data_IF_851460330021
#
_entry.id   IF_851460330021
#
_cell.length_a   1.000
_cell.length_b   1.000
_cell.length_c   1.000
_cell.angle_alpha   90.00
_cell.angle_beta   90.00
_cell.angle_gamma   90.00
#
_symmetry.space_group_name_H-M   'P 1'
#
loop_
_entity.id
_entity.type
_entity.pdbx_description
1 polymer ?
#
# COMPACT_ATOMS: atom_id res chain seq x y z
N UNK A 1 -12.07 -3.83 9.84
CA UNK A 1 -11.56 -5.09 10.22
C UNK A 1 -12.37 -5.81 9.10
N UNK A 2 -11.54 -6.84 8.18
CA UNK A 2 -11.96 -7.88 7.75
C UNK A 2 -12.67 -6.91 5.96
N UNK A 3 -12.75 -5.82 5.56
CA UNK A 3 -12.33 -5.53 3.96
C UNK A 3 -14.07 -4.86 4.21
N UNK A 4 -14.99 -4.23 5.32
CA UNK A 4 -16.23 -3.87 5.06
C UNK A 4 -16.21 -2.86 4.90
N UNK A 5 -15.42 -1.72 4.83
CA UNK A 5 -15.35 -0.51 4.27
C UNK A 5 -15.10 -0.60 2.63
N UNK A 6 -14.27 -1.59 2.34
CA UNK A 6 -13.99 -1.34 1.46
C UNK A 6 -14.74 -2.57 0.54
N UNK A 7 -15.55 -3.13 0.87
CA UNK A 7 -16.45 -3.62 -0.06
C UNK A 7 -17.76 -3.29 -0.09
N UNK A 8 -17.82 -2.31 1.30
CA UNK A 8 -18.98 -1.45 0.71
C UNK A 8 -18.87 -0.51 -0.21
N UNK A 9 -17.97 0.31 0.18
CA UNK A 9 -17.21 1.74 -1.04
C UNK A 9 -17.88 1.03 -2.53
N UNK A 10 -17.07 -0.57 -2.94
CA UNK A 10 -17.04 -1.05 -4.23
C UNK A 10 -18.28 -0.85 -4.27
N UNK A 11 -19.61 -1.79 -4.04
CA UNK A 11 -20.76 -1.79 -3.60
C UNK A 11 -21.86 -0.10 -4.07
N UNK A 12 -20.99 0.94 -3.39
CA UNK A 12 -21.89 2.27 -3.38
C UNK A 12 -20.91 3.17 -4.12
N UNK A 13 -20.10 3.00 -5.02
CA UNK A 13 -18.97 3.78 -5.55
C UNK A 13 -19.42 4.93 -5.52
N UNK A 14 -18.81 6.30 -5.11
CA UNK A 14 -19.55 7.46 -5.45
C UNK A 14 -19.42 7.83 -6.55
N UNK A 15 -18.12 6.90 -7.50
CA UNK A 15 -18.05 6.90 -9.26
C UNK A 15 -18.31 5.82 -9.74
N UNK A 16 -18.09 6.01 -10.55
CA UNK A 16 -18.27 4.65 -12.18
C UNK A 16 -17.00 3.93 -11.57
N UNK A 17 -16.96 2.73 -11.06
CA UNK A 17 -15.95 1.78 -11.02
C UNK A 17 -14.49 1.98 -12.05
N UNK A 18 -15.19 1.51 -13.32
CA UNK A 18 -14.80 1.99 -14.33
C UNK A 18 -13.60 3.81 -14.97
N UNK A 19 -13.96 4.25 -13.79
CA UNK A 19 -13.39 5.41 -13.64
C UNK A 19 -12.04 5.41 -12.51
N UNK A 20 -12.16 4.37 -11.98
CA UNK A 20 -10.77 4.41 -10.76
C UNK A 20 -9.97 3.82 -11.36
N UNK A 21 -9.02 4.17 -11.75
CA UNK A 21 -7.76 3.71 -12.76
C UNK A 21 -6.77 2.87 -11.95
N UNK A 22 -6.84 3.47 -10.72
CA UNK A 22 -5.58 2.65 -9.09
C UNK A 22 -6.01 2.57 -7.60
N UNK A 23 -5.54 1.67 -7.03
CA UNK A 23 -5.72 2.12 -5.10
C UNK A 23 -4.38 2.17 -4.51
N UNK A 24 -4.16 3.06 -3.81
CA UNK A 24 -3.17 3.16 -2.81
C UNK A 24 -3.59 3.04 -1.57
N UNK A 25 -3.78 1.92 -1.21
CA UNK A 25 -3.78 1.57 0.45
C UNK A 25 -2.86 2.43 1.38
N UNK A 26 -3.26 2.81 2.68
CA UNK A 26 -1.86 3.58 3.30
C UNK A 26 -2.18 2.91 4.68
N UNK A 27 -1.38 1.92 5.33
CA UNK A 27 -1.14 1.83 7.00
C UNK A 27 -0.45 0.91 7.73
N UNK A 28 -0.38 1.53 8.81
CA UNK A 28 0.77 0.50 9.47
C UNK A 28 2.32 1.92 8.79
N UNK A 29 2.17 2.49 9.09
CA UNK A 29 3.01 4.03 8.90
C UNK A 29 3.77 4.40 10.15
N UNK A 30 3.19 3.90 11.32
CA UNK A 30 3.91 4.59 13.01
C UNK A 30 5.10 4.44 13.24
N UNK A 31 6.01 3.39 12.74
CA UNK A 31 6.88 2.73 13.19
C UNK A 31 7.71 2.14 11.81
N UNK A 32 9.37 2.65 11.92
CA UNK A 32 10.16 1.96 11.08
C UNK A 32 10.63 0.59 11.10
N UNK A 33 10.50 0.16 9.74
CA UNK A 33 10.87 -1.44 9.58
C UNK A 33 12.21 -1.37 8.73
N UNK A 34 13.19 -2.29 9.66
CA UNK A 34 14.57 -1.86 9.72
C UNK A 34 15.31 -2.70 7.90
N UNK A 35 15.13 -3.62 7.44
CA UNK A 35 14.64 -4.53 6.40
C UNK A 35 13.99 -3.29 5.17
N UNK A 36 12.95 -2.62 5.50
CA UNK A 36 13.24 -1.52 4.29
C UNK A 36 14.08 -0.22 4.40
N UNK A 37 15.19 -0.45 5.33
CA UNK A 37 15.91 0.68 5.49
C UNK A 37 15.55 2.00 6.72
N UNK A 38 14.93 1.31 7.54
CA UNK A 38 14.34 1.99 8.70
C UNK A 38 13.31 3.45 8.70
N UNK A 39 14.11 4.65 9.21
CA UNK A 39 13.35 5.73 9.24
C UNK A 39 13.34 6.15 8.27
N UNK A 40 11.93 6.64 7.64
CA UNK A 40 11.65 7.20 6.33
C UNK A 40 11.44 6.47 5.81
N UNK A 41 11.48 5.24 5.43
CA UNK A 41 11.40 4.60 4.04
C UNK A 41 9.96 3.44 4.37
N UNK A 42 8.94 3.01 3.35
CA UNK A 42 7.71 2.41 2.96
C UNK A 42 8.41 1.46 2.35
N UNK A 43 7.66 0.51 2.28
CA UNK A 43 7.37 -0.85 1.31
C UNK A 43 6.04 -1.24 0.62
N UNK A 44 6.09 -1.40 -0.70
CA UNK A 44 4.97 -1.81 -1.05
C UNK A 44 4.26 -3.32 -1.44
N UNK A 45 3.53 -3.63 -1.06
CA UNK A 45 2.58 -4.98 -1.21
C UNK A 45 2.96 -4.97 -2.95
N UNK A 46 2.87 -6.53 -3.50
CA UNK A 46 3.41 -6.88 -4.68
C UNK A 46 3.92 -5.85 -5.65
N UNK A 47 5.08 -5.35 -4.98
CA UNK A 47 6.20 -4.04 -5.70
C UNK A 47 6.06 -4.58 -7.26
N UNK A 48 6.01 -5.83 -7.42
CA UNK A 48 6.47 -6.31 -9.04
C UNK A 48 5.14 -6.61 -9.92
N UNK A 49 4.20 -6.49 -9.10
CA UNK A 49 2.97 -6.86 -10.12
C UNK A 49 2.67 -6.12 -10.66
N UNK A 50 2.55 -4.95 -11.10
CA UNK A 50 2.04 -3.74 -11.58
C UNK A 50 3.11 -2.74 -11.75
N UNK A 51 3.15 -1.62 -12.65
CA UNK A 51 3.88 -1.02 -13.05
C UNK A 51 4.07 0.46 -11.58
N UNK A 52 3.58 0.28 -10.84
CA UNK A 52 3.19 1.10 -9.88
C UNK A 52 4.39 1.43 -8.78
N UNK A 53 5.29 0.26 -8.32
CA UNK A 53 6.26 0.20 -7.72
C UNK A 53 7.38 0.82 -8.34
N UNK A 54 7.64 0.22 -9.93
CA UNK A 54 8.47 1.41 -10.72
C UNK A 54 8.37 2.52 -11.07
N UNK A 55 7.06 3.05 -11.22
CA UNK A 55 6.93 4.25 -11.17
C UNK A 55 7.30 5.23 -9.89
N UNK A 56 6.84 4.69 -8.73
CA UNK A 56 7.94 5.33 -7.61
C UNK A 56 9.12 4.94 -7.51
N UNK A 57 9.94 4.41 -7.74
CA UNK A 57 11.36 4.36 -7.83
C UNK A 57 11.84 5.24 -8.98
N UNK A 58 10.98 5.48 -10.10
CA UNK A 58 11.82 5.94 -11.18
C UNK A 58 11.69 7.96 -10.71
N UNK A 59 10.52 8.14 -9.98
CA UNK A 59 10.54 9.56 -8.85
C UNK A 59 11.06 9.22 -8.12
N UNK A 60 12.21 8.27 -7.35
CA UNK A 60 12.99 8.26 -6.70
C UNK A 60 12.50 8.57 -4.97
N UNK A 61 11.35 7.85 -4.97
CA UNK A 61 10.31 8.02 -3.77
C UNK A 61 10.95 7.27 -2.70
N UNK A 62 10.78 7.13 -1.21
CA UNK A 62 12.23 6.13 -0.36
C UNK A 62 11.04 4.73 0.05
N UNK A 63 10.31 4.60 -1.17
CA UNK A 63 9.52 2.87 -1.40
C UNK A 63 9.65 1.76 -2.18
N UNK A 64 10.41 0.64 -1.29
CA UNK A 64 10.60 -0.30 -2.01
C UNK A 64 9.74 -1.95 -2.27
N UNK A 65 10.30 -2.85 -2.09
CA UNK A 65 9.46 -3.70 -2.60
C UNK A 65 9.33 -4.30 -0.73
N UNK A 66 8.32 -5.21 -0.69
CA UNK A 66 8.15 -5.84 0.85
C UNK A 66 9.31 -6.79 1.03
N UNK A 67 10.08 -7.34 1.80
CA UNK A 67 11.24 -7.92 2.16
C UNK A 67 10.57 -9.19 2.84
N UNK A 68 8.99 -9.66 2.76
CA UNK A 68 8.43 -10.55 3.94
C UNK A 68 7.48 -11.67 2.82
N UNK A 69 8.19 -11.93 1.67
CA UNK A 69 7.11 -13.08 0.54
C UNK A 69 6.38 -13.85 1.68
N UNK A 70 6.71 -14.35 2.75
CA UNK A 70 6.39 -15.51 3.59
C UNK A 70 4.91 -14.69 4.20
N UNK A 71 4.72 -13.81 4.54
CA UNK A 71 3.37 -12.60 4.76
C UNK A 71 2.68 -12.85 3.97
N UNK A 72 2.51 -12.88 2.90
CA UNK A 72 1.63 -12.45 1.72
C UNK A 72 0.95 -11.45 1.99
N UNK A 73 1.72 -10.22 2.47
CA UNK A 73 1.00 -9.07 2.78
C UNK A 73 0.23 -8.55 2.05
N UNK A 74 0.04 -8.79 0.47
CA UNK A 74 -0.64 -7.99 -0.40
C UNK A 74 -2.17 -8.80 -0.79
N UNK A 75 -2.19 -9.78 -0.05
CA UNK A 75 -3.52 -10.56 -0.08
C UNK A 75 -3.93 -10.52 1.42
N UNK A 76 -3.72 -9.47 2.31
CA UNK A 76 -4.15 -9.03 3.71
C UNK A 76 -4.75 -7.90 3.96
N UNK A 77 -4.67 -6.95 2.86
CA UNK A 77 -5.16 -5.68 3.13
C UNK A 77 -5.98 -5.21 2.22
N UNK A 78 -6.69 -3.83 2.22
CA UNK A 78 -7.62 -3.29 1.80
C UNK A 78 -7.57 -3.31 -0.36
N UNK A 79 -6.51 -3.19 -0.50
CA UNK A 79 -5.98 -3.53 -1.70
C UNK A 79 -6.58 -4.39 -2.77
N UNK A 80 -6.33 -5.93 -1.80
CA UNK A 80 -6.98 -7.14 -2.87
C UNK A 80 -8.44 -6.85 -3.63
N UNK A 81 -9.06 -6.17 -2.58
CA UNK A 81 -10.63 -6.04 -2.66
C UNK A 81 -10.34 -5.08 -4.42
N UNK A 82 -9.89 -4.23 -5.01
CA UNK A 82 -9.80 -3.47 -6.06
C UNK A 82 -9.13 -4.56 -7.03
N UNK A 83 -7.79 -5.01 -6.46
CA UNK A 83 -6.54 -5.83 -7.27
C UNK A 83 -7.47 -7.10 -8.42
N UNK A 84 -8.65 -8.28 -7.13
CA UNK A 84 -9.41 -9.07 -7.87
C UNK A 84 -9.95 -8.42 -8.73
N UNK A 85 -10.42 -6.90 -9.06
CA UNK A 85 -11.53 -6.51 -9.87
C UNK A 85 -10.67 -6.12 -11.07
N UNK A 86 -9.72 -6.37 -11.58
CA UNK A 86 -8.72 -5.89 -12.24
C UNK A 86 -8.18 -4.68 -12.62
N UNK A 87 -8.17 -3.83 -11.17
CA UNK A 87 -8.12 -2.34 -10.54
C UNK A 87 -5.87 -2.32 -9.80
N UNK A 88 -5.11 -2.23 -10.77
CA UNK A 88 -4.04 -1.97 -10.03
C UNK A 88 -4.34 -1.62 -8.80
N UNK A 89 -3.66 -2.11 -7.94
CA UNK A 89 -3.77 -1.87 -6.44
C UNK A 89 -3.02 -2.47 -5.51
N UNK A 90 -2.34 -1.30 -4.10
CA UNK A 90 -1.53 -2.29 -3.40
C UNK A 90 -1.31 -1.01 -2.20
N UNK A 91 -0.94 -1.56 -1.06
CA UNK A 91 -0.57 -1.43 0.07
C UNK A 91 0.89 -0.55 0.28
N UNK A 92 0.69 0.52 0.81
CA UNK A 92 1.76 1.02 1.26
C UNK A 92 1.99 1.11 2.77
N UNK A 93 2.99 0.73 3.17
CA UNK A 93 3.26 -0.08 5.15
C UNK A 93 4.69 0.29 5.30
N UNK A 94 4.83 0.39 6.32
CA UNK A 94 6.43 0.36 6.94
C UNK A 94 6.17 -0.61 8.54
N UNK A 95 5.52 -1.56 8.19
CA UNK A 95 4.98 -2.73 9.42
C UNK A 95 6.14 -3.61 9.60
N UNK A 96 6.98 -3.62 10.64
CA UNK A 96 7.89 -4.28 11.24
C UNK A 96 8.12 -5.69 12.01
N UNK A 97 6.36 -6.11 11.68
CA UNK A 97 6.16 -7.21 12.48
C UNK A 97 5.92 -7.24 14.09
N UNK A 98 6.18 -5.96 14.53
CA UNK A 98 5.71 -5.77 15.98
C UNK A 98 4.87 -6.45 16.91
N UNK A 99 5.26 -7.20 17.78
CA UNK A 99 3.98 -7.82 18.83
C UNK A 99 2.79 -7.11 19.63
N UNK A 100 2.66 -5.67 19.32
CA UNK A 100 1.61 -4.83 19.61
C UNK A 100 0.61 -4.91 18.25
N UNK A 101 0.60 -5.24 17.28
CA UNK A 101 -0.59 -5.55 16.18
C UNK A 101 -1.66 -6.24 16.88
N UNK A 102 -2.82 -5.34 16.43
CA UNK A 102 -3.94 -5.82 16.78
C UNK A 102 -4.60 -6.08 18.37
N UNK A 103 -3.07 -5.01 19.02
CA UNK A 103 -3.74 -5.19 20.94
C UNK A 103 -3.74 -3.45 21.10
N UNK A 104 -4.27 -3.67 22.67
CA UNK A 104 -4.20 -2.31 23.57
C UNK A 104 -2.66 -1.85 23.37
N UNK A 105 -2.23 -2.64 23.44
CA UNK A 105 -0.25 -1.99 23.50
C UNK A 105 -0.03 -1.21 22.19
N UNK A 106 -0.75 -1.01 21.47
CA UNK A 106 -0.01 -0.36 20.16
C UNK A 106 -0.78 0.70 20.12
N UNK A 107 -0.06 1.75 21.00
CA UNK A 107 -0.54 3.19 21.79
C UNK A 107 0.12 4.11 20.89
N UNK A 108 0.17 5.68 20.92
CA UNK A 108 0.54 6.60 20.84
C UNK A 108 2.35 6.39 20.93
N UNK A 109 2.37 6.41 21.88
CA UNK A 109 3.92 6.33 22.81
C UNK A 109 4.68 5.51 21.73
N UNK A 110 4.45 4.30 21.08
CA UNK A 110 5.33 3.21 20.18
C UNK A 110 5.22 4.00 18.67
N UNK A 111 4.73 5.38 18.63
CA UNK A 111 4.95 5.79 17.55
C UNK A 111 5.79 6.55 16.93
N UNK A 112 6.69 6.64 16.12
CA UNK A 112 8.08 7.63 15.60
C UNK A 112 7.60 8.51 14.68
N UNK A 113 7.44 9.34 15.08
CA UNK A 113 6.43 10.58 14.33
C UNK A 113 7.26 11.47 13.32
N UNK A 114 8.38 11.07 13.42
CA UNK A 114 9.79 11.55 12.18
C UNK A 114 10.02 10.59 11.47
N UNK A 115 9.43 9.56 11.89
CA UNK A 115 9.39 8.55 10.44
C UNK A 115 7.74 8.21 9.81
N UNK A 116 7.03 8.58 10.85
CA UNK A 116 5.53 8.71 10.09
C UNK A 116 5.37 10.00 8.90
N UNK A 117 5.58 11.06 9.54
CA UNK A 117 5.90 12.42 9.08
C UNK A 117 6.50 12.19 7.56
N UNK A 118 8.00 11.59 7.50
CA UNK A 118 8.11 11.52 5.95
C UNK A 118 7.86 10.36 5.13
N UNK A 119 7.21 9.42 6.05
CA UNK A 119 6.46 8.52 5.07
C UNK A 119 5.20 8.70 4.27
N UNK A 120 4.39 9.79 5.25
CA UNK A 120 2.92 10.77 4.74
C UNK A 120 4.07 11.49 3.61
N UNK A 121 5.01 12.09 3.69
CA UNK A 121 5.38 13.13 2.36
C UNK A 121 5.71 12.06 1.31
N UNK A 122 6.06 10.64 1.50
CA UNK A 122 6.43 10.05 0.50
C UNK A 122 4.89 9.50 -0.29
N UNK A 123 3.87 9.07 0.45
CA UNK A 123 2.82 8.90 0.30
C UNK A 123 1.57 10.20 -0.71
N UNK A 124 2.09 11.41 0.13
CA UNK A 124 1.25 12.85 -0.91
C UNK A 124 2.08 12.24 -1.66
N UNK A 125 3.79 12.56 -2.38
CA UNK A 125 4.00 12.40 -3.91
C UNK A 125 3.32 11.15 -4.39
N UNK A 126 3.67 10.19 -4.13
CA UNK A 126 2.88 8.84 -4.39
C UNK A 126 1.46 8.64 -5.04
N UNK A 127 1.00 9.13 -4.47
CA UNK A 127 -0.80 10.18 -4.79
C UNK A 127 -0.38 10.90 -6.03
N UNK A 128 0.58 11.82 -6.10
CA UNK A 128 0.53 12.85 -7.32
C UNK A 128 0.58 12.09 -8.24
N UNK A 129 2.04 11.51 -8.27
CA UNK A 129 2.22 10.52 -9.53
C UNK A 129 1.22 9.68 -9.94
N UNK A 130 0.69 9.26 -9.14
CA UNK A 130 -0.90 7.91 -9.43
C UNK A 130 -2.07 9.35 -10.26
N UNK A 131 -2.23 10.13 -9.68
CA UNK A 131 -3.24 11.40 -9.86
C UNK A 131 -2.78 11.85 -11.56
N UNK A 132 -1.34 12.30 -11.45
CA UNK A 132 -1.34 13.40 -12.78
C UNK A 132 -0.28 12.76 -13.61
N UNK A 133 0.25 11.32 -13.44
CA UNK A 133 1.10 10.59 -14.33
C UNK A 133 0.45 9.67 -15.37
N UNK A 134 1.42 8.34 -15.84
CA UNK A 134 0.52 7.34 -16.45
C UNK A 134 -0.20 6.53 -15.62
N UNK A 135 -1.73 6.26 -16.13
CA UNK A 135 -2.34 5.26 -15.35
C UNK A 135 -1.56 3.87 -14.81
N UNK A 136 -1.20 3.28 -13.97
CA UNK A 136 -0.66 2.14 -13.80
C UNK A 136 -1.49 1.15 -13.96
N UNK A 137 -0.79 -0.27 -14.29
CA UNK A 137 -0.97 -1.51 -15.51
C UNK A 137 -0.53 -2.28 -14.89
N UNK A 138 -1.05 -3.35 -14.86
CA UNK A 138 -0.86 -4.84 -13.98
C UNK A 138 0.70 -5.22 -15.24
N UNK A 139 1.69 -6.02 -14.86
CA UNK A 139 2.71 -6.88 -15.60
C UNK A 139 1.47 -8.11 -15.74
N UNK A 140 2.63 -8.96 -17.09
CA UNK A 140 2.20 -10.04 -16.87
C UNK A 140 2.27 -10.76 -15.89
N UNK A 141 1.00 -12.05 -15.74
CA UNK A 141 0.78 -12.51 -14.72
C UNK A 141 0.97 -12.12 -13.36
N UNK A 142 0.26 -10.48 -13.04
CA UNK A 142 0.82 -9.74 -11.85
C UNK A 142 -0.87 -9.27 -11.51
N UNK A 143 -1.63 -9.61 -12.33
CA UNK A 143 -3.19 -9.90 -11.79
C UNK A 143 -3.32 -10.78 -10.70
N UNK A 144 -4.10 -10.82 -9.81
CA UNK A 144 -4.46 -11.65 -9.08
C UNK A 144 -6.02 -12.66 -9.55
N UNK A 145 -6.25 -13.81 -10.03
CA UNK A 145 -7.36 -14.43 -9.76
C UNK A 145 -8.82 -13.92 -9.27
N UNK A 146 -9.88 -13.34 -9.77
CA UNK A 146 -11.33 -13.20 -9.10
C UNK A 146 -11.21 -14.42 -8.01
N UNK A 147 -11.52 -13.66 -6.48
CA UNK A 147 -12.26 -14.85 -5.70
C UNK A 147 -13.61 -14.68 -5.88
#
# INVERSE_FOLDING_TARGET
VGLLGTRWFIQHPPVALKAVVSNLAIEMIGRPDSLSGGVGRAWLTGYDLSTMGPMFAAAGLPIGPDKRPDQHFFERSDNIAYAEMGIPAHTMSSYNMHTDYHKPSDELSRVDFHHMTRVIQAGVKAVRILADGPVPHWNPGGQPAPR
#
